data_IF_387798865525
#
_entry.id   IF_387798865525
#
_cell.length_a   1.000
_cell.length_b   1.000
_cell.length_c   1.000
_cell.angle_alpha   90.00
_cell.angle_beta   90.00
_cell.angle_gamma   90.00
#
_symmetry.space_group_name_H-M   'P 1'
#
loop_
_entity.id
_entity.type
_entity.pdbx_description
1 polymer ?
#
# COMPACT_ATOMS: atom_id res chain seq x y z
N UNK A 1 -14.01 30.66 38.21
CA UNK A 1 -14.07 29.57 37.54
C UNK A 1 -13.87 29.38 35.92
N UNK A 2 -12.73 28.35 35.56
CA UNK A 2 -12.25 28.03 34.12
C UNK A 2 -13.60 27.89 33.59
N UNK A 3 -13.65 28.08 32.26
CA UNK A 3 -14.51 27.59 31.22
C UNK A 3 -13.93 26.16 30.58
N UNK A 4 -14.61 25.34 30.09
CA UNK A 4 -14.62 24.06 29.45
C UNK A 4 -13.74 24.52 27.99
N UNK A 5 -12.27 23.41 27.83
CA UNK A 5 -11.57 23.93 26.77
C UNK A 5 -12.60 23.41 25.74
N UNK A 6 -12.51 24.09 24.61
CA UNK A 6 -13.06 23.98 23.45
C UNK A 6 -12.42 22.61 22.72
N UNK A 7 -12.95 21.57 22.26
CA UNK A 7 -12.24 20.18 21.66
C UNK A 7 -11.89 21.09 20.19
N UNK A 8 -10.69 20.40 19.74
CA UNK A 8 -10.16 20.56 18.63
C UNK A 8 -11.21 19.93 17.47
N UNK A 9 -11.31 21.15 16.78
CA UNK A 9 -12.14 20.56 15.53
C UNK A 9 -11.70 19.63 14.96
N UNK A 10 -12.78 18.88 14.71
CA UNK A 10 -12.86 17.32 14.09
C UNK A 10 -12.59 17.50 12.20
N UNK A 11 -11.63 16.77 11.78
CA UNK A 11 -11.27 16.71 11.04
C UNK A 11 -12.64 17.13 9.43
N UNK A 12 -12.77 17.82 8.65
CA UNK A 12 -13.62 18.28 8.00
C UNK A 12 -13.01 17.22 6.95
N UNK A 13 -14.21 16.08 6.65
CA UNK A 13 -14.16 15.01 5.43
C UNK A 13 -14.05 15.96 4.15
N UNK A 14 -12.58 15.12 3.44
CA UNK A 14 -12.30 15.62 2.30
C UNK A 14 -13.17 15.82 0.89
N UNK A 15 -13.28 17.08 0.11
CA UNK A 15 -14.03 17.20 -0.91
C UNK A 15 -13.47 16.30 -1.55
N UNK A 16 -14.15 15.38 -2.58
CA UNK A 16 -14.41 14.44 -3.45
C UNK A 16 -13.11 14.93 -4.35
N UNK A 17 -11.91 14.44 -4.95
CA UNK A 17 -11.14 15.32 -5.65
C UNK A 17 -11.71 14.69 -6.85
N UNK A 18 -11.66 15.94 -8.29
CA UNK A 18 -12.09 15.81 -9.01
C UNK A 18 -11.33 15.41 -9.84
N UNK A 19 -12.04 14.07 -10.78
CA UNK A 19 -11.18 13.54 -11.81
C UNK A 19 -10.73 13.86 -12.91
N UNK A 20 -9.35 13.70 -13.08
CA UNK A 20 -8.71 14.87 -13.85
C UNK A 20 -8.68 13.65 -15.07
N UNK A 21 -8.70 13.77 -16.49
CA UNK A 21 -8.35 13.13 -17.24
C UNK A 21 -7.29 12.54 -17.77
N UNK A 22 -7.23 11.30 -17.41
CA UNK A 22 -5.81 10.49 -17.47
C UNK A 22 -5.78 11.25 -18.66
N UNK A 23 -3.88 11.41 -18.42
CA UNK A 23 -3.49 11.34 -20.24
C UNK A 23 -2.92 9.73 -20.56
N UNK A 24 -3.30 9.46 -21.71
CA UNK A 24 -2.83 8.54 -22.47
C UNK A 24 -1.59 8.63 -22.35
N UNK A 25 -0.81 7.35 -21.48
CA UNK A 25 0.85 6.90 -21.60
C UNK A 25 0.81 5.92 -23.05
N UNK A 26 0.72 6.43 -23.92
CA UNK A 26 1.28 6.05 -25.11
C UNK A 26 2.53 6.53 -25.44
N UNK A 27 3.93 5.48 -24.92
CA UNK A 27 4.97 6.35 -25.16
C UNK A 27 6.35 5.90 -24.11
N UNK A 28 5.78 4.81 -23.07
CA UNK A 28 6.52 4.50 -22.02
C UNK A 28 7.11 3.13 -22.66
N UNK A 29 8.49 3.48 -23.51
CA UNK A 29 9.87 2.31 -23.75
C UNK A 29 10.26 1.26 -22.52
N UNK A 30 9.75 0.56 -22.10
CA UNK A 30 10.22 -0.76 -20.56
C UNK A 30 10.00 0.06 -20.00
N UNK A 31 9.09 -0.20 -19.53
CA UNK A 31 8.89 -0.66 -17.76
C UNK A 31 8.67 -1.77 -17.85
N UNK A 32 9.90 -2.85 -17.04
CA UNK A 32 9.26 -4.48 -16.68
C UNK A 32 8.70 -4.06 -15.41
N UNK A 33 6.90 -4.17 -16.08
CA UNK A 33 5.78 -4.49 -14.72
C UNK A 33 6.10 -5.95 -14.15
N UNK A 34 7.10 -6.22 -13.29
CA UNK A 34 6.80 -7.65 -12.95
C UNK A 34 5.25 -7.90 -12.44
N UNK A 35 4.31 -8.67 -13.22
CA UNK A 35 3.56 -9.09 -12.69
C UNK A 35 2.90 -8.80 -11.33
N UNK A 36 2.41 -8.38 -10.61
CA UNK A 36 1.99 -7.62 -9.30
C UNK A 36 1.09 -8.85 -8.49
N UNK A 37 1.08 -9.94 -9.42
CA UNK A 37 0.10 -10.86 -8.97
C UNK A 37 0.47 -12.39 -7.69
N UNK A 38 1.78 -12.27 -7.41
CA UNK A 38 2.67 -13.32 -6.96
C UNK A 38 2.14 -13.53 -5.26
N UNK A 39 1.54 -12.62 -4.62
CA UNK A 39 1.28 -12.24 -3.48
C UNK A 39 -0.32 -12.78 -3.77
N UNK A 40 -0.98 -12.30 -4.02
CA UNK A 40 -2.35 -13.22 -4.21
C UNK A 40 -2.52 -14.81 -4.84
N UNK A 41 -1.56 -15.66 -5.32
CA UNK A 41 -1.29 -16.64 -6.37
C UNK A 41 -0.61 -17.60 -4.60
N UNK A 42 0.39 -16.68 -4.25
CA UNK A 42 0.86 -17.55 -3.33
C UNK A 42 -0.22 -17.29 -2.08
N UNK A 43 -1.13 -16.52 -1.48
CA UNK A 43 -2.31 -16.54 -0.19
C UNK A 43 -3.18 -17.58 -0.93
N UNK A 44 -4.03 -18.12 -2.34
CA UNK A 44 -4.66 -18.72 -2.78
C UNK A 44 -3.70 -20.56 -2.41
N UNK A 45 -2.64 -20.74 -2.79
CA UNK A 45 -1.75 -21.60 -2.70
C UNK A 45 -1.91 -21.98 -1.28
N UNK A 46 -1.73 -21.00 -0.27
CA UNK A 46 -1.57 -21.48 1.51
C UNK A 46 -3.02 -21.43 1.39
N UNK A 47 -4.09 -21.31 1.13
CA UNK A 47 -5.31 -21.90 1.02
C UNK A 47 -5.59 -22.70 1.09
N UNK A 48 -4.85 -23.50 0.07
CA UNK A 48 -5.33 -24.84 -1.28
C UNK A 48 -4.25 -26.06 0.11
N UNK A 49 -2.80 -25.22 0.55
CA UNK A 49 -2.30 -26.52 1.18
C UNK A 49 -2.64 -26.59 2.57
N UNK A 50 -2.90 -25.56 3.21
CA UNK A 50 -3.23 -25.72 4.86
C UNK A 50 -4.44 -25.80 5.15
N UNK A 51 -4.95 -26.83 6.01
CA UNK A 51 -6.13 -26.77 6.58
C UNK A 51 -6.42 -25.80 7.77
N UNK A 52 -7.24 -25.70 7.83
CA UNK A 52 -8.30 -24.61 8.89
C UNK A 52 -7.43 -23.50 10.08
N UNK A 53 -7.28 -23.83 11.01
CA UNK A 53 -6.32 -22.43 11.90
C UNK A 53 -5.20 -21.93 11.01
N UNK A 54 -4.23 -23.02 10.46
CA UNK A 54 -2.95 -22.67 10.33
C UNK A 54 -3.28 -21.50 9.27
N UNK A 55 -3.83 -22.03 7.94
CA UNK A 55 -3.93 -21.36 6.97
C UNK A 55 -4.39 -19.62 7.40
N UNK A 56 -5.10 -19.38 8.47
CA UNK A 56 -5.66 -18.06 8.83
C UNK A 56 -4.49 -17.53 9.48
N UNK A 57 -3.42 -18.47 10.34
CA UNK A 57 -2.37 -17.56 10.45
C UNK A 57 -1.29 -17.30 9.85
N UNK A 58 -0.47 -18.27 8.78
CA UNK A 58 -0.07 -18.27 7.96
C UNK A 58 -0.42 -16.66 7.01
N UNK A 59 -1.94 -17.19 6.48
CA UNK A 59 -2.31 -15.41 5.36
C UNK A 59 -2.38 -14.81 6.27
N UNK A 60 -2.53 -14.21 7.75
CA UNK A 60 -2.71 -12.84 8.43
C UNK A 60 -0.89 -12.80 8.68
N UNK A 61 -0.15 -13.75 9.03
CA UNK A 61 1.29 -13.56 8.77
C UNK A 61 1.74 -12.83 7.58
N UNK A 62 1.55 -13.15 6.44
CA UNK A 62 1.85 -12.92 5.33
C UNK A 62 1.60 -11.69 4.43
N UNK A 63 0.23 -11.40 5.07
CA UNK A 63 0.01 -9.97 4.83
C UNK A 63 0.19 -8.85 5.37
N UNK A 64 0.78 -8.87 6.75
CA UNK A 64 1.55 -8.08 7.46
C UNK A 64 2.89 -7.99 7.02
N UNK A 65 3.74 -8.83 6.86
CA UNK A 65 5.05 -8.99 6.13
C UNK A 65 5.22 -8.00 4.48
N UNK A 66 4.23 -8.45 3.96
CA UNK A 66 3.55 -7.73 2.58
C UNK A 66 3.97 -6.61 2.86
N UNK A 67 2.89 -5.61 3.91
CA UNK A 67 2.95 -4.39 4.03
C UNK A 67 3.90 -3.95 4.73
N UNK A 68 4.73 -4.08 5.30
CA UNK A 68 5.99 -3.89 5.88
C UNK A 68 6.40 -3.98 4.65
N UNK A 69 6.78 -4.90 3.97
CA UNK A 69 8.17 -4.97 3.04
C UNK A 69 7.97 -3.44 1.73
N UNK A 70 6.55 -3.47 1.33
CA UNK A 70 5.93 -2.61 0.50
C UNK A 70 6.37 -1.07 1.12
N UNK A 71 5.78 -0.86 1.91
CA UNK A 71 6.27 0.66 2.94
C UNK A 71 7.85 0.59 3.06
N UNK A 72 8.64 0.09 3.61
CA UNK A 72 10.30 -0.35 2.92
C UNK A 72 10.58 0.24 1.90
N UNK A 73 9.87 -0.73 1.26
CA UNK A 73 10.41 -0.71 -0.76
C UNK A 73 10.17 0.28 -0.74
N UNK A 74 8.97 1.70 -0.87
CA UNK A 74 9.02 2.62 -1.54
C UNK A 74 9.68 3.67 -0.97
N UNK A 75 9.65 3.68 0.69
CA UNK A 75 10.91 4.53 1.82
C UNK A 75 12.15 4.61 1.05
N UNK A 76 12.73 3.69 1.02
CA UNK A 76 14.13 3.21 -0.06
C UNK A 76 13.84 3.81 -1.45
N UNK A 77 12.91 3.64 -2.45
CA UNK A 77 13.30 4.36 -3.48
C UNK A 77 13.01 5.55 -3.09
N UNK A 78 12.19 6.36 -2.35
CA UNK A 78 12.21 7.75 -2.78
C UNK A 78 13.49 8.06 -1.87
N UNK A 79 14.16 7.77 -1.01
CA UNK A 79 15.46 8.04 -0.41
C UNK A 79 16.41 8.15 -1.50
N UNK A 80 16.67 7.21 -2.27
CA UNK A 80 17.87 6.84 -3.45
C UNK A 80 17.29 7.94 -4.30
N UNK A 81 16.08 7.93 -5.02
CA UNK A 81 15.62 9.27 -5.66
C UNK A 81 16.04 10.38 -5.69
N UNK A 82 15.86 10.55 -4.28
CA UNK A 82 16.14 12.18 -3.60
C UNK A 82 17.41 12.69 -3.43
N UNK A 83 18.45 11.45 -3.21
CA UNK A 83 19.69 11.71 -2.95
C UNK A 83 20.79 12.01 -4.45
N UNK A 84 19.78 10.98 -5.64
CA UNK A 84 20.05 11.30 -7.04
C UNK A 84 20.21 12.25 -8.16
N UNK A 85 19.30 13.02 -7.12
CA UNK A 85 19.10 14.49 -7.86
C UNK A 85 19.89 15.74 -7.21
N UNK A 86 20.70 15.28 -6.75
CA UNK A 86 21.64 16.32 -6.23
C UNK A 86 22.80 16.19 -6.82
#
# INVERSE_FOLDING_TARGET
MPEPAKSPPAPKKGSKKAVTKAQKKDGKKRKRSRKENYSVEIQTTVSLLLPGELAKHAVSKGTKAVTKYTSSRTLSQQYSRVYQTQ
#
